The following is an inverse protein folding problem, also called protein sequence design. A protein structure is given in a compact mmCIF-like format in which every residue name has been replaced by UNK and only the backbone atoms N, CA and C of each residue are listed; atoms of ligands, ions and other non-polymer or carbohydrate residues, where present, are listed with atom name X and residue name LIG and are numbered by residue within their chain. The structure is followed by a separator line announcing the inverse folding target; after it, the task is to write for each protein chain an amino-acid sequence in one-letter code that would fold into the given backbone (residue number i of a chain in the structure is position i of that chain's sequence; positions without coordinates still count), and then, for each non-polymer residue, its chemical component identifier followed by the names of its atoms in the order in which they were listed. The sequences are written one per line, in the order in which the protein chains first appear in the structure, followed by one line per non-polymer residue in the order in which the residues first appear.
data_IF_337437520182
#
_entry.id   IF_337437520182
#
_cell.length_a   1.000
_cell.length_b   1.000
_cell.length_c   1.000
_cell.angle_alpha   90.00
_cell.angle_beta   90.00
_cell.angle_gamma   90.00
#
_symmetry.space_group_name_H-M   'P 1'
#
loop_
_entity.id
_entity.type
_entity.pdbx_description
1 polymer ?
#
# COMPACT_ATOMS: atom_id res chain seq x y z
N UNK A 1 26.33 45.81 11.17
CA UNK A 1 25.61 44.34 11.54
C UNK A 1 25.46 43.35 11.96
N UNK A 2 25.06 42.77 12.76
CA UNK A 2 24.83 42.22 13.76
C UNK A 2 25.31 40.97 13.61
N UNK A 3 26.52 39.80 13.94
CA UNK A 3 26.52 38.30 13.54
C UNK A 3 25.68 37.56 13.64
N UNK A 4 23.77 37.92 13.99
CA UNK A 4 22.90 37.50 14.14
C UNK A 4 21.99 37.34 13.33
N UNK A 5 22.08 38.56 12.48
CA UNK A 5 21.60 39.17 11.54
C UNK A 5 22.27 38.37 10.29
N UNK A 6 23.90 38.57 10.14
CA UNK A 6 24.21 37.65 9.46
C UNK A 6 23.93 35.91 9.30
N UNK A 7 23.72 35.15 10.37
CA UNK A 7 23.49 34.02 10.56
C UNK A 7 21.76 33.90 9.98
N UNK A 8 21.12 34.94 10.20
CA UNK A 8 19.46 34.61 9.66
C UNK A 8 19.69 35.07 8.05
N UNK A 9 20.13 35.67 7.73
CA UNK A 9 20.60 36.15 5.87
C UNK A 9 20.90 34.76 5.22
N UNK A 10 22.06 33.91 6.21
CA UNK A 10 22.31 32.76 5.20
C UNK A 10 21.76 31.35 5.86
N UNK A 11 20.28 31.60 7.04
CA UNK A 11 19.54 30.27 6.46
C UNK A 11 18.50 30.37 5.72
N UNK A 12 17.91 32.16 5.14
CA UNK A 12 16.98 32.31 3.89
C UNK A 12 18.10 32.33 2.83
N UNK A 13 19.09 32.61 2.74
CA UNK A 13 20.13 31.77 1.44
C UNK A 13 20.06 31.00 1.16
N UNK A 14 20.03 29.40 2.24
CA UNK A 14 20.06 27.92 2.45
C UNK A 14 18.68 27.87 1.26
N UNK A 15 17.13 28.44 1.77
CA UNK A 15 16.25 27.82 1.18
C UNK A 15 15.64 28.07 0.28
N UNK A 16 16.09 29.07 -0.43
CA UNK A 16 16.33 29.81 -1.87
C UNK A 16 16.44 28.65 -2.66
N UNK A 17 17.87 27.41 -2.76
CA UNK A 17 18.51 26.75 -3.92
C UNK A 17 17.28 25.57 -3.65
N UNK A 18 16.07 25.70 -4.36
CA UNK A 18 15.08 24.47 -4.99
C UNK A 18 15.67 24.83 -6.17
N UNK A 19 16.02 23.55 -6.37
CA UNK A 19 16.60 23.08 -7.90
C UNK A 19 15.71 22.84 -8.42
N UNK A 20 14.91 23.65 -9.48
CA UNK A 20 14.20 23.64 -10.80
C UNK A 20 14.17 22.87 -11.37
N UNK A 21 13.24 21.76 -11.89
CA UNK A 21 13.39 20.21 -11.96
C UNK A 21 12.94 20.97 -13.60
N UNK A 22 13.99 20.47 -14.30
CA UNK A 22 14.65 20.91 -15.58
C UNK A 22 13.35 20.66 -17.03
N UNK A 23 12.64 21.88 -16.89
CA UNK A 23 11.65 22.09 -18.16
C UNK A 23 11.84 21.37 -19.24
N UNK A 24 13.34 22.05 -19.84
CA UNK A 24 13.15 21.77 -21.32
C UNK A 24 15.10 20.81 -21.41
N UNK A 25 14.49 19.97 -22.24
CA UNK A 25 16.13 19.46 -22.56
C UNK A 25 15.76 18.03 -23.88
N UNK A 26 17.02 17.25 -23.83
CA UNK A 26 16.81 16.28 -24.69
C UNK A 26 16.30 15.31 -23.95
N UNK A 27 15.25 14.35 -24.75
CA UNK A 27 14.81 13.31 -24.38
C UNK A 27 15.05 12.26 -25.83
N UNK A 28 15.59 11.12 -24.87
CA UNK A 28 15.70 9.56 -25.72
C UNK A 28 14.20 8.55 -25.15
N UNK A 29 14.92 7.59 -25.96
CA UNK A 29 13.95 6.38 -25.38
C UNK A 29 14.87 4.90 -25.73
N UNK A 30 13.92 3.79 -24.49
CA UNK A 30 14.56 2.40 -24.68
C UNK A 30 14.12 1.47 -25.98
N UNK A 31 15.13 1.04 -26.39
CA UNK A 31 14.58 -0.16 -27.31
C UNK A 31 13.93 -1.56 -26.53
N UNK A 32 13.11 -1.71 -27.75
CA UNK A 32 12.42 -2.73 -27.57
C UNK A 32 12.68 -4.37 -26.63
N UNK A 33 14.58 -4.40 -27.09
CA UNK A 33 15.13 -5.32 -26.12
C UNK A 33 14.96 -4.96 -24.65
N UNK A 34 14.92 -3.73 -24.34
CA UNK A 34 15.35 -3.32 -23.03
C UNK A 34 13.79 -3.84 -22.45
N UNK A 35 12.50 -4.79 -22.88
CA UNK A 35 11.60 -4.92 -22.46
C UNK A 35 11.94 -6.22 -21.35
N UNK A 36 11.69 -6.12 -20.27
CA UNK A 36 11.62 -6.75 -19.50
C UNK A 36 12.76 -6.93 -18.20
N UNK A 37 13.20 -5.52 -18.62
CA UNK A 37 14.80 -5.09 -17.82
C UNK A 37 14.08 -4.11 -16.34
N UNK A 38 14.75 -4.90 -15.47
CA UNK A 38 14.18 -4.20 -14.32
C UNK A 38 14.53 -2.85 -14.08
N UNK A 39 13.58 -1.84 -13.56
CA UNK A 39 13.39 -0.65 -13.26
C UNK A 39 13.89 -0.19 -12.09
N UNK A 40 14.33 0.98 -11.63
CA UNK A 40 14.99 1.44 -10.44
C UNK A 40 13.46 1.79 -9.16
N UNK A 41 12.27 1.69 -9.90
CA UNK A 41 11.49 1.24 -8.75
C UNK A 41 11.15 -0.02 -8.80
N UNK A 42 11.69 -0.97 -9.06
CA UNK A 42 11.58 -2.57 -9.11
C UNK A 42 10.88 -3.25 -10.02
N UNK A 43 9.67 -2.49 -10.80
CA UNK A 43 9.36 -3.11 -12.15
C UNK A 43 9.55 -3.08 -13.16
N UNK A 44 9.09 -4.09 -14.12
CA UNK A 44 9.60 -5.10 -15.32
C UNK A 44 9.57 -3.48 -16.28
N UNK A 45 10.29 -2.79 -17.23
CA UNK A 45 10.32 -2.23 -18.00
C UNK A 45 9.47 -2.97 -19.15
N UNK A 46 8.00 -2.39 -19.67
CA UNK A 46 7.71 -3.09 -20.88
C UNK A 46 7.52 -2.09 -21.90
N UNK A 47 7.89 -2.33 -23.22
CA UNK A 47 7.96 -1.01 -24.41
C UNK A 47 6.41 -0.56 -24.47
N UNK A 48 5.67 -0.56 -24.46
CA UNK A 48 4.00 -0.69 -24.73
C UNK A 48 3.94 0.00 -23.54
N UNK A 49 4.66 0.51 -22.35
CA UNK A 49 3.84 0.72 -21.28
C UNK A 49 4.54 2.29 -21.91
N UNK A 50 3.42 3.38 -20.79
CA UNK A 50 3.10 4.60 -21.09
C UNK A 50 3.92 5.32 -19.66
N UNK A 51 5.87 4.83 -19.83
CA UNK A 51 6.91 5.03 -18.86
C UNK A 51 8.20 6.20 -19.26
N UNK A 52 8.78 6.40 -18.16
CA UNK A 52 9.74 7.47 -18.64
C UNK A 52 10.93 7.05 -17.09
N UNK A 53 12.09 7.23 -17.45
CA UNK A 53 13.06 7.47 -16.29
C UNK A 53 13.11 8.64 -16.36
N UNK A 54 13.21 9.36 -14.89
CA UNK A 54 13.65 10.90 -14.64
C UNK A 54 14.14 11.04 -13.70
N UNK A 55 15.45 11.78 -13.28
CA UNK A 55 16.15 12.12 -12.42
C UNK A 55 15.48 11.92 -10.93
N UNK A 56 15.10 13.33 -10.94
CA UNK A 56 14.52 13.89 -9.84
C UNK A 56 13.02 13.90 -9.50
N UNK A 57 12.51 13.81 -10.04
CA UNK A 57 10.79 12.84 -10.03
C UNK A 57 10.81 11.92 -8.95
N UNK A 58 9.27 11.89 -8.00
CA UNK A 58 9.51 10.76 -7.41
C UNK A 58 8.76 9.48 -8.34
N UNK A 59 8.85 8.52 -7.92
CA UNK A 59 8.26 7.50 -9.13
C UNK A 59 6.96 7.18 -8.48
N UNK A 60 6.07 7.28 -9.79
CA UNK A 60 5.24 7.22 -9.51
C UNK A 60 3.76 8.54 -10.31
N UNK A 61 5.04 9.65 -10.20
CA UNK A 61 4.65 10.89 -10.66
C UNK A 61 4.51 10.95 -12.35
N UNK A 62 2.72 11.64 -12.83
CA UNK A 62 3.17 11.72 -13.91
C UNK A 62 3.36 12.91 -14.54
N UNK A 63 4.42 13.00 -15.56
CA UNK A 63 4.70 13.89 -15.99
C UNK A 63 3.91 14.04 -17.75
N UNK A 64 3.57 15.03 -18.54
CA UNK A 64 3.11 15.58 -19.51
C UNK A 64 4.31 16.15 -20.24
N UNK A 65 5.16 15.00 -21.29
CA UNK A 65 6.15 15.44 -22.07
C UNK A 65 5.49 16.05 -23.58
N UNK A 66 5.79 17.26 -23.84
CA UNK A 66 5.82 17.77 -25.39
C UNK A 66 7.36 17.76 -25.83
N UNK A 67 6.87 17.25 -27.36
CA UNK A 67 7.84 17.30 -28.29
C UNK A 67 7.64 18.81 -28.85
N UNK A 68 8.80 19.33 -28.75
CA UNK A 68 8.48 21.00 -29.41
C UNK A 68 8.99 20.90 -31.12
N UNK A 69 9.39 19.93 -32.16
CA UNK A 69 9.71 19.92 -33.10
C UNK A 69 8.71 20.37 -33.94
N UNK A 70 7.28 19.09 -32.79
CA UNK A 70 6.32 18.88 -33.86
C UNK A 70 4.55 18.78 -33.20
N UNK A 71 5.02 19.54 -31.61
CA UNK A 71 4.00 19.86 -30.89
C UNK A 71 2.99 18.65 -30.04
N UNK A 72 3.47 17.49 -30.52
CA UNK A 72 2.84 16.36 -30.19
C UNK A 72 3.17 15.86 -28.58
N UNK A 73 2.41 15.65 -27.65
CA UNK A 73 2.13 15.73 -26.26
C UNK A 73 1.63 14.18 -25.79
N UNK A 74 2.41 13.40 -24.66
CA UNK A 74 1.99 12.22 -24.08
C UNK A 74 2.15 12.56 -22.49
N UNK A 75 1.66 11.71 -22.10
CA UNK A 75 1.43 11.37 -20.68
C UNK A 75 2.31 10.46 -20.11
N UNK A 76 3.35 10.05 -19.47
CA UNK A 76 4.34 9.14 -18.73
C UNK A 76 4.60 9.09 -17.22
N UNK A 77 4.58 8.00 -16.88
CA UNK A 77 4.60 7.75 -15.41
C UNK A 77 6.26 7.39 -14.96
N UNK A 78 6.61 7.97 -14.44
CA UNK A 78 8.31 8.00 -13.59
C UNK A 78 8.05 6.38 -13.24
N UNK A 79 9.43 5.87 -13.47
CA UNK A 79 9.25 4.19 -13.16
C UNK A 79 10.86 4.17 -13.02
N UNK A 80 12.26 5.09 -13.67
CA UNK A 80 12.56 4.32 -13.34
C UNK A 80 14.01 6.03 -13.17
N UNK A 81 15.42 5.89 -12.99
CA UNK A 81 16.31 6.63 -12.51
C UNK A 81 17.28 6.81 -13.83
N UNK A 82 17.56 7.98 -14.36
CA UNK A 82 18.16 8.98 -15.36
C UNK A 82 17.62 9.57 -16.06
N UNK A 83 17.74 10.03 -17.43
CA UNK A 83 18.99 9.46 -17.68
C UNK A 83 20.32 10.07 -17.42
N UNK A 84 21.82 9.59 -17.23
CA UNK A 84 23.08 10.52 -16.44
C UNK A 84 23.21 10.94 -18.09
N UNK A 85 23.47 10.59 -19.64
CA UNK A 85 24.48 11.71 -20.27
C UNK A 85 23.68 13.00 -19.97
N UNK A 86 25.14 13.86 -20.51
CA UNK A 86 25.03 15.26 -20.39
C UNK A 86 23.63 15.66 -21.67
N UNK A 87 22.92 16.77 -21.02
CA UNK A 87 21.78 17.57 -21.69
C UNK A 87 20.52 16.63 -21.99
N UNK A 88 20.56 15.42 -21.65
CA UNK A 88 19.04 14.59 -21.57
C UNK A 88 18.55 14.64 -20.47
N UNK A 89 16.99 15.02 -20.64
CA UNK A 89 16.33 15.07 -19.37
C UNK A 89 15.59 13.94 -19.09
N UNK A 90 15.25 13.38 -19.92
CA UNK A 90 14.26 11.88 -19.79
C UNK A 90 14.48 11.09 -20.67
N UNK A 91 14.12 9.48 -20.21
CA UNK A 91 14.07 8.46 -21.49
C UNK A 91 12.77 8.26 -21.25
N UNK A 92 12.15 7.68 -22.17
CA UNK A 92 11.52 7.18 -22.47
C UNK A 92 11.05 5.66 -23.09
N UNK A 93 9.49 5.30 -22.43
CA UNK A 93 9.30 4.22 -23.05
C UNK A 93 8.96 4.10 -25.19
N UNK A 94 9.29 3.01 -25.18
CA UNK A 94 8.70 2.99 -26.97
C UNK A 94 8.09 3.26 -27.51
N UNK A 95 6.78 3.06 -26.81
CA UNK A 95 5.29 3.37 -27.30
C UNK A 95 5.16 5.23 -26.62
N UNK A 96 5.99 5.76 -25.39
CA UNK A 96 5.55 6.62 -25.54
C UNK A 96 6.41 7.53 -26.20
N UNK A 97 7.39 7.30 -26.93
CA UNK A 97 8.35 7.90 -28.45
C UNK A 97 7.64 7.59 -29.44
N UNK A 98 6.74 6.71 -29.50
CA UNK A 98 6.12 6.31 -30.80
C UNK A 98 4.70 7.45 -30.95
N UNK A 99 4.38 7.79 -29.80
CA UNK A 99 3.28 8.90 -29.34
C UNK A 99 3.65 10.14 -29.68
N UNK A 100 4.80 10.36 -29.67
CA UNK A 100 5.79 12.01 -29.68
C UNK A 100 5.91 12.18 -31.49
N UNK A 101 6.13 10.94 -31.98
CA UNK A 101 6.50 10.90 -32.93
C UNK A 101 8.35 11.01 -33.61
N UNK A 102 8.98 10.58 -32.13
CA UNK A 102 10.31 11.04 -32.04
C UNK A 102 11.27 9.55 -32.34
N UNK A 103 10.54 8.23 -32.94
CA UNK A 103 11.38 6.56 -33.36
C UNK A 103 12.01 7.28 -34.30
N UNK A 104 12.10 7.69 -35.62
CA UNK A 104 13.13 8.00 -36.42
C UNK A 104 14.20 8.89 -36.11
N UNK A 105 13.91 10.01 -35.40
CA UNK A 105 15.02 11.05 -34.99
C UNK A 105 15.66 10.44 -33.94
N UNK A 106 15.36 9.24 -32.87
CA UNK A 106 16.24 8.65 -32.24
C UNK A 106 16.26 9.68 -30.81
N UNK A 107 16.31 10.75 -31.16
CA UNK A 107 16.28 11.83 -29.85
C UNK A 107 15.74 13.47 -30.21
N UNK A 108 15.04 13.89 -29.61
CA UNK A 108 14.05 15.14 -29.61
C UNK A 108 14.21 16.31 -28.61
N UNK A 109 13.92 17.26 -28.85
CA UNK A 109 14.32 18.42 -27.43
C UNK A 109 12.74 18.42 -27.47
N UNK A 110 13.16 18.31 -26.27
CA UNK A 110 11.09 18.04 -25.37
C UNK A 110 11.08 19.15 -23.97
N UNK A 111 9.82 19.43 -23.49
CA UNK A 111 9.21 20.59 -22.54
C UNK A 111 8.72 18.77 -21.29
N UNK A 112 9.08 19.18 -20.33
CA UNK A 112 8.51 17.86 -19.52
C UNK A 112 7.85 18.94 -18.07
N UNK A 113 6.64 18.90 -17.89
CA UNK A 113 5.70 19.31 -16.55
C UNK A 113 5.39 17.86 -15.95
N UNK A 114 4.76 18.66 -14.61
CA UNK A 114 4.18 17.83 -13.91
C UNK A 114 2.88 17.69 -14.37
N UNK A 115 2.15 16.38 -14.55
CA UNK A 115 0.83 16.46 -14.88
C UNK A 115 0.14 15.89 -13.62
N UNK A 116 -0.64 17.15 -13.55
CA UNK A 116 -1.35 17.13 -12.21
C UNK A 116 -3.23 16.87 -12.79
N UNK A 117 -3.05 15.78 -12.83
CA UNK A 117 -4.61 15.00 -12.98
C UNK A 117 -5.50 15.21 -12.00
N UNK A 118 -5.90 16.59 -12.00
CA UNK A 118 -6.89 17.35 -10.93
C UNK A 118 -8.04 15.99 -10.90
N UNK A 119 -8.25 15.68 -9.38
CA UNK A 119 -9.42 15.21 -9.28
C UNK A 119 -10.59 15.86 -9.65
N UNK A 120 -11.44 14.52 -10.75
CA UNK A 120 -12.50 15.09 -11.27
C UNK A 120 -13.58 16.12 -10.52
N UNK A 121 -13.56 16.21 -8.91
CA UNK A 121 -14.49 17.34 -8.08
C UNK A 121 -13.54 18.40 -7.55
N UNK A 122 -12.56 18.74 -8.25
CA UNK A 122 -11.79 19.53 -7.59
C UNK A 122 -11.56 20.62 -8.18
N UNK A 123 -13.03 21.20 -8.22
CA UNK A 123 -13.29 22.69 -9.16
C UNK A 123 -13.64 23.31 -7.75
N UNK A 124 -13.86 22.92 -6.70
CA UNK A 124 -14.45 23.44 -5.55
C UNK A 124 -12.96 23.85 -4.73
N UNK A 125 -13.14 25.63 -3.68
CA UNK A 125 -12.03 26.10 -3.38
C UNK A 125 -12.11 25.06 -1.76
N UNK A 126 -11.69 24.58 -0.95
CA UNK A 126 -11.00 23.45 -0.10
C UNK A 126 -12.13 23.66 0.99
N UNK A 127 -13.25 22.67 0.95
CA UNK A 127 -14.33 23.43 1.50
C UNK A 127 -13.77 23.69 3.35
N UNK A 128 -13.93 24.92 3.46
CA UNK A 128 -13.45 25.55 5.01
C UNK A 128 -14.03 24.58 5.57
N UNK A 129 -13.63 23.81 6.04
CA UNK A 129 -14.00 22.22 7.52
C UNK A 129 -14.48 22.81 8.29
N UNK A 130 -15.77 22.80 9.35
CA UNK A 130 -15.95 23.58 9.95
C UNK A 130 -15.12 23.22 10.93
N UNK A 131 -15.04 24.40 11.70
CA UNK A 131 -14.31 23.65 13.54
C UNK A 131 -15.01 22.67 14.01
N UNK A 132 -14.61 21.13 14.01
CA UNK A 132 -15.14 20.26 14.75
C UNK A 132 -14.92 20.53 16.18
N UNK A 133 -16.70 21.02 16.67
CA UNK A 133 -16.48 21.21 17.83
C UNK A 133 -17.14 20.14 18.44
N UNK A 134 -15.87 19.81 18.61
CA UNK A 134 -16.16 18.01 19.61
C UNK A 134 -16.81 18.01 21.15
N UNK A 135 -16.80 19.16 21.74
CA UNK A 135 -17.69 19.80 22.70
C UNK A 135 -19.25 19.05 23.01
N UNK A 136 -19.59 18.24 21.67
CA UNK A 136 -20.95 17.83 21.57
C UNK A 136 -21.06 16.45 21.90
N UNK A 137 -19.67 15.63 22.46
CA UNK A 137 -19.49 14.33 22.02
C UNK A 137 -19.04 14.27 23.86
N UNK A 138 -18.89 15.04 24.60
CA UNK A 138 -18.96 15.24 25.74
C UNK A 138 -20.32 14.78 26.68
N UNK A 139 -21.40 15.41 25.69
CA UNK A 139 -22.43 14.89 26.32
C UNK A 139 -23.51 14.11 26.07
N UNK A 140 -22.96 13.31 25.60
CA UNK A 140 -23.80 12.16 24.81
C UNK A 140 -23.35 10.64 25.05
N UNK A 141 -22.31 10.36 26.11
CA UNK A 141 -21.52 9.16 25.83
C UNK A 141 -21.65 8.38 26.72
N UNK A 142 -22.80 7.78 27.45
CA UNK A 142 -23.38 6.93 27.77
C UNK A 142 -23.06 5.34 27.32
N UNK A 143 -22.37 5.51 26.40
CA UNK A 143 -22.56 4.39 25.19
C UNK A 143 -21.23 3.29 25.81
N UNK A 144 -19.94 4.13 26.61
CA UNK A 144 -19.28 3.43 27.42
C UNK A 144 -19.81 2.52 28.55
N UNK A 145 -20.22 3.34 28.99
CA UNK A 145 -21.03 2.79 30.29
C UNK A 145 -22.17 1.42 29.87
N UNK A 146 -23.03 1.47 29.09
CA UNK A 146 -23.81 1.07 28.71
C UNK A 146 -23.62 -0.43 27.69
N UNK A 147 -21.91 -0.12 27.15
CA UNK A 147 -21.34 -1.47 26.87
C UNK A 147 -20.39 -1.98 27.93
N UNK A 148 -20.38 -1.69 29.01
CA UNK A 148 -19.53 -2.40 30.47
C UNK A 148 -20.96 -2.74 31.16
N UNK A 149 -21.46 -2.02 31.09
CA UNK A 149 -23.26 -3.37 31.81
C UNK A 149 -23.44 -4.27 31.07
N UNK A 150 -23.46 -4.78 29.90
CA UNK A 150 -23.78 -5.83 29.15
C UNK A 150 -22.58 -7.15 29.73
N UNK A 151 -21.09 -6.51 29.61
CA UNK A 151 -20.21 -7.14 30.00
C UNK A 151 -20.28 -8.03 31.03
N UNK A 152 -20.78 -7.20 32.53
CA UNK A 152 -21.19 -7.85 33.51
C UNK A 152 -21.88 -9.01 33.81
N UNK A 153 -23.27 -8.31 33.02
CA UNK A 153 -24.30 -9.79 32.77
C UNK A 153 -24.19 -10.90 32.12
N UNK A 154 -23.25 -10.74 31.08
CA UNK A 154 -23.13 -12.25 30.87
C UNK A 154 -22.40 -12.97 31.70
N UNK A 155 -21.04 -12.41 32.17
CA UNK A 155 -19.86 -13.32 33.27
C UNK A 155 -21.15 -13.58 34.49
N UNK A 156 -21.70 -12.58 34.80
CA UNK A 156 -22.82 -13.56 36.58
C UNK A 156 -23.57 -14.57 36.09
N UNK A 157 -23.98 -14.33 34.32
CA UNK A 157 -24.94 -15.47 34.07
C UNK A 157 -24.15 -16.33 33.95
N UNK A 158 -22.87 -16.60 32.95
CA UNK A 158 -21.91 -17.95 32.60
C UNK A 158 -21.80 -18.36 34.03
N UNK A 159 -21.01 -17.55 35.08
CA UNK A 159 -20.84 -17.80 36.32
C UNK A 159 -21.86 -18.26 37.08
N UNK A 160 -23.08 -18.10 37.32
CA UNK A 160 -23.86 -18.83 38.14
C UNK A 160 -24.67 -20.00 37.39
N UNK A 161 -24.23 -20.79 36.03
CA UNK A 161 -24.43 -21.33 35.24
C UNK A 161 -23.44 -22.34 35.01
N UNK A 162 -22.25 -21.85 35.06
CA UNK A 162 -21.16 -23.12 35.54
C UNK A 162 -21.13 -23.36 37.15
N UNK A 163 -22.10 -22.70 38.62
CA UNK A 163 -21.96 -23.35 39.34
C UNK A 163 -23.01 -24.23 39.35
N UNK A 164 -24.22 -24.04 39.05
CA UNK A 164 -25.21 -25.15 38.47
C UNK A 164 -25.17 -26.37 38.17
N UNK A 165 -24.37 -26.30 37.45
CA UNK A 165 -23.80 -27.42 36.44
C UNK A 165 -22.64 -28.48 37.29
N UNK A 166 -21.84 -27.63 38.33
CA UNK A 166 -21.22 -28.34 39.12
C UNK A 166 -21.53 -28.69 40.12
N UNK A 167 -22.97 -28.16 40.71
CA UNK A 167 -23.79 -28.60 41.97
C UNK A 167 -24.14 -30.11 41.59
N UNK A 168 -24.87 -30.19 40.40
CA UNK A 168 -25.37 -31.15 39.86
C UNK A 168 -24.26 -32.65 39.18
N UNK A 169 -23.40 -32.07 38.86
CA UNK A 169 -22.22 -32.82 38.92
C UNK A 169 -21.78 -33.83 39.75
N UNK A 170 -22.03 -32.96 41.45
CA UNK A 170 -21.35 -33.43 42.51
C UNK A 170 -23.18 -34.33 43.03
N UNK A 171 -23.94 -33.59 42.54
CA UNK A 171 -25.12 -34.52 42.82
C UNK A 171 -25.23 -36.28 42.60
N UNK A 172 -24.60 -36.19 41.06
CA UNK A 172 -24.56 -37.58 40.20
C UNK A 172 -23.01 -38.24 40.91
N UNK A 173 -22.40 -37.44 41.12
CA UNK A 173 -20.73 -38.19 41.78
C UNK A 173 -21.26 -38.94 43.14
N UNK A 174 -21.83 -38.77 43.68
CA UNK A 174 -22.52 -38.97 45.11
C UNK A 174 -22.97 -40.16 44.77
N UNK A 175 -23.93 -40.33 43.74
CA UNK A 175 -25.20 -41.83 43.57
C UNK A 175 -23.46 -43.00 42.52
N UNK A 176 -22.68 -42.76 42.67
CA UNK A 176 -21.62 -43.50 41.75
C UNK A 176 -20.52 -44.21 42.58
N UNK A 177 -20.49 -43.73 44.23
CA UNK A 177 -19.39 -43.99 45.06
C UNK A 177 -19.72 -45.77 45.44
N UNK A 178 -20.53 -46.69 45.19
CA UNK A 178 -20.47 -47.62 45.35
C UNK A 178 -20.27 -49.05 44.57
N UNK A 179 -19.62 -48.62 43.40
CA UNK A 179 -18.84 -49.72 42.65
C UNK A 179 -17.48 -49.14 42.60
N UNK A 180 -16.25 -48.88 42.99
CA UNK A 180 -14.76 -49.71 43.02
C UNK A 180 -14.41 -50.53 43.79
N UNK A 181 -13.12 -51.64 43.67
CA UNK A 181 -12.08 -51.32 41.59
C UNK A 181 -11.65 -52.57 41.75
N UNK A 182 -11.08 -52.42 40.73
CA UNK A 182 -9.19 -53.23 40.34
C UNK A 182 -8.76 -53.06 38.93
N UNK A 183 -7.81 -52.50 39.48
CA UNK A 183 -6.56 -52.39 38.79
C UNK A 183 -5.70 -51.54 37.82
N UNK A 184 -4.79 -50.98 38.50
CA UNK A 184 -3.61 -50.20 37.27
C UNK A 184 -2.69 -50.52 36.67
N UNK A 185 -2.76 -49.93 35.21
CA UNK A 185 -1.67 -50.32 34.81
C UNK A 185 -1.00 -49.22 34.28
N UNK A 186 0.43 -49.02 34.01
CA UNK A 186 1.41 -48.04 33.77
C UNK A 186 1.55 -47.90 31.79
N UNK A 187 2.05 -46.84 31.39
CA UNK A 187 1.90 -46.20 30.39
C UNK A 187 2.30 -46.99 28.87
N UNK A 188 1.68 -47.35 27.63
CA UNK A 188 1.98 -48.36 26.72
C UNK A 188 2.75 -46.92 25.25
N UNK A 189 4.10 -47.45 24.76
CA UNK A 189 4.43 -46.72 23.72
C UNK A 189 3.71 -46.14 22.73
N UNK A 190 3.92 -45.03 22.23
CA UNK A 190 3.56 -44.69 20.94
C UNK A 190 3.70 -45.69 19.35
N UNK A 191 2.77 -45.67 18.57
CA UNK A 191 3.02 -46.02 17.45
C UNK A 191 2.31 -44.78 16.44
N UNK A 192 3.06 -44.69 15.14
CA UNK A 192 2.85 -44.04 13.62
C UNK A 192 1.83 -44.29 13.37
N UNK A 193 1.00 -43.38 12.53
CA UNK A 193 0.63 -42.80 11.11
C UNK A 193 -0.82 -43.73 10.65
N UNK A 194 -1.53 -43.74 10.36
CA UNK A 194 -2.23 -43.37 9.67
C UNK A 194 -3.37 -42.67 9.57
N UNK A 195 -3.49 -42.21 7.87
CA UNK A 195 -3.99 -41.07 7.23
C UNK A 195 -5.70 -40.99 7.51
N UNK A 196 -5.78 -39.62 7.61
CA UNK A 196 -7.38 -39.29 7.89
C UNK A 196 -7.52 -38.29 6.56
N UNK A 197 -8.35 -38.57 5.79
CA UNK A 197 -8.53 -38.10 4.66
C UNK A 197 -9.35 -36.71 5.05
N UNK A 198 -8.72 -35.73 5.06
CA UNK A 198 -9.06 -34.64 5.14
C UNK A 198 -9.68 -33.70 4.34
N UNK A 199 -10.84 -33.09 4.56
CA UNK A 199 -11.80 -32.53 3.65
C UNK A 199 -11.63 -31.80 2.80
N UNK A 200 -10.55 -30.74 3.44
CA UNK A 200 -9.82 -29.53 2.58
C UNK A 200 -9.19 -30.36 1.18
N UNK A 201 -8.75 -32.02 1.60
CA UNK A 201 -7.82 -31.99 0.12
C UNK A 201 -9.14 -32.43 -1.21
N UNK A 202 -10.56 -32.53 -0.61
CA UNK A 202 -11.45 -32.79 -1.66
C UNK A 202 -11.80 -31.34 -2.24
N UNK A 203 -11.52 -30.00 -1.70
CA UNK A 203 -11.55 -29.10 -1.97
C UNK A 203 -10.70 -28.29 -2.98
N UNK A 204 -9.51 -28.98 -2.76
CA UNK A 204 -8.05 -28.58 -3.43
C UNK A 204 -8.06 -29.20 -5.02
N UNK A 205 -8.72 -30.58 -4.46
CA UNK A 205 -8.89 -31.53 -6.17
C UNK A 205 -10.28 -30.90 -7.01
N UNK A 206 -11.24 -30.52 -6.56
CA UNK A 206 -12.08 -29.69 -6.64
C UNK A 206 -11.69 -28.43 -7.75
N UNK A 207 -11.16 -27.53 -7.37
CA UNK A 207 -10.63 -26.22 -7.73
C UNK A 207 -9.29 -26.74 -8.85
N UNK A 208 -8.57 -27.72 -8.85
CA UNK A 208 -7.74 -27.80 -9.79
C UNK A 208 -8.16 -28.70 -10.95
N UNK A 209 -9.52 -28.80 -11.21
CA UNK A 209 -10.38 -29.29 -11.93
C UNK A 209 -10.97 -27.99 -13.44
N UNK A 210 -11.12 -26.95 -12.51
CA UNK A 210 -11.48 -25.39 -12.90
C UNK A 210 -10.66 -24.44 -14.10
N UNK A 211 -9.75 -24.99 -13.58
CA UNK A 211 -8.34 -24.39 -14.49
C UNK A 211 -7.17 -25.40 -15.28
#
# INVERSE_FOLDING_TARGET
MNNKQLLIAFFFMLIAITAHAQQKGKATFYSKRATGARTASGERLHHDSLTCAHRTYPFGTLLKVTNLNNGKTVVVRVTDRGPFAKGRIIDLSYAAAKQLDMLFAGVATVTVERYNRGVPYDDEPAIELPELDLEMATQGYSMVDDWRGRDNMVDDKIENDGQKIANNRKKQQGKAAIIAPNETKKPAKTPSKKDKENKWNKVFERIKKIF
#
